data_IF_980057750447
#
_entry.id   IF_980057750447
#
_cell.length_a   1.000
_cell.length_b   1.000
_cell.length_c   1.000
_cell.angle_alpha   90.00
_cell.angle_beta   90.00
_cell.angle_gamma   90.00
#
_symmetry.space_group_name_H-M   'P 1'
#
loop_
_entity.id
_entity.type
_entity.pdbx_description
1 polymer ?
#
# COMPACT_ATOMS: atom_id res chain seq x y z
N UNK A 1 2.44 -25.47 9.51
CA UNK A 1 2.10 -23.79 9.62
C UNK A 1 1.26 -23.13 9.11
N UNK A 2 0.99 -22.48 9.81
CA UNK A 2 -0.70 -21.18 9.04
C UNK A 2 0.54 -20.52 8.03
N UNK A 3 -0.58 -19.92 6.76
CA UNK A 3 -0.39 -19.44 5.67
C UNK A 3 0.17 -18.01 6.39
N UNK A 4 0.93 -17.49 5.60
CA UNK A 4 1.04 -16.22 5.84
C UNK A 4 0.30 -14.97 5.18
N UNK A 5 -0.02 -14.01 5.49
CA UNK A 5 -1.18 -13.01 5.42
C UNK A 5 -0.49 -11.71 4.61
N UNK A 6 -1.01 -11.34 3.51
CA UNK A 6 -0.68 -9.74 3.13
C UNK A 6 -2.01 -9.07 3.51
N UNK A 7 -2.25 -7.71 3.64
CA UNK A 7 -3.26 -6.64 3.07
C UNK A 7 -2.77 -5.70 2.25
N UNK A 8 -3.48 -5.87 1.25
CA UNK A 8 -3.06 -4.53 0.44
C UNK A 8 -4.49 -3.07 0.31
N UNK A 9 -4.08 -1.99 1.31
CA UNK A 9 -5.07 -0.89 0.74
C UNK A 9 -4.81 -0.16 -0.52
N UNK A 10 -5.71 -0.26 -0.87
CA UNK A 10 -5.72 0.68 -2.34
C UNK A 10 -5.41 -0.56 -3.32
N UNK A 11 -5.97 -1.52 -3.27
CA UNK A 11 -6.34 -2.33 -3.88
C UNK A 11 -7.40 -1.70 -5.08
N UNK A 12 -6.97 -2.42 -6.36
CA UNK A 12 -7.39 -2.11 -7.32
C UNK A 12 -6.81 -2.48 -9.02
N UNK A 13 -7.35 -2.60 -10.09
CA UNK A 13 -7.17 -2.96 -11.10
C UNK A 13 -5.53 -2.47 -11.84
N UNK A 14 -4.77 -1.44 -11.00
CA UNK A 14 -4.02 -1.12 -11.00
C UNK A 14 -2.50 -1.84 -10.95
N UNK A 15 -2.08 -1.09 -9.60
CA UNK A 15 -0.74 -1.81 -9.31
C UNK A 15 -0.83 -2.68 -7.64
N UNK A 16 -2.40 -1.87 -7.31
CA UNK A 16 -2.35 -2.84 -6.47
C UNK A 16 -2.79 -4.78 -5.94
N UNK A 17 -3.89 -4.20 -6.82
CA UNK A 17 -4.03 -6.09 -7.50
C UNK A 17 -2.82 -7.22 -7.90
N UNK A 18 -1.77 -6.27 -8.45
CA UNK A 18 -1.06 -7.09 -9.08
C UNK A 18 0.16 -7.50 -8.14
N UNK A 19 0.30 -6.49 -7.37
CA UNK A 19 1.13 -6.44 -5.88
C UNK A 19 0.74 -7.62 -4.75
N UNK A 20 -1.11 -7.57 -4.78
CA UNK A 20 -1.99 -8.72 -4.08
C UNK A 20 -1.63 -10.17 -4.76
N UNK A 21 -2.03 -9.88 -6.45
CA UNK A 21 -1.37 -11.60 -7.11
C UNK A 21 0.40 -11.85 -6.78
N UNK A 22 0.91 -10.83 -7.05
CA UNK A 22 2.60 -11.65 -6.41
C UNK A 22 2.83 -11.79 -5.49
N UNK A 23 2.18 -11.79 -4.59
CA UNK A 23 2.31 -12.79 -2.88
C UNK A 23 1.46 -13.93 -2.85
N UNK A 24 -0.05 -14.04 -3.92
CA UNK A 24 -0.73 -14.74 -3.97
C UNK A 24 0.24 -16.51 -4.41
N UNK A 25 0.71 -15.91 -5.27
CA UNK A 25 1.67 -16.93 -6.48
C UNK A 25 2.66 -17.56 -5.53
N UNK A 26 2.93 -17.02 -4.14
CA UNK A 26 3.73 -17.47 -3.26
C UNK A 26 3.21 -18.10 -2.01
N UNK A 27 1.96 -18.09 -2.63
CA UNK A 27 1.04 -18.94 -1.14
C UNK A 27 0.77 -18.20 0.07
N UNK A 28 0.87 -16.75 -0.30
CA UNK A 28 -0.05 -15.79 0.48
C UNK A 28 -1.87 -16.29 0.67
N UNK A 29 -2.23 -15.92 1.64
CA UNK A 29 -3.80 -15.30 1.90
C UNK A 29 -3.33 -13.67 1.37
N UNK A 30 -4.63 -13.46 1.10
CA UNK A 30 -4.23 -12.08 0.20
C UNK A 30 -5.95 -11.43 1.12
N UNK A 31 -5.58 -10.20 1.72
CA UNK A 31 -6.70 -9.27 1.91
C UNK A 31 -7.07 -8.09 1.51
N UNK A 32 -8.05 -7.91 -0.12
CA UNK A 32 -7.87 -6.71 -0.25
C UNK A 32 -8.41 -5.44 0.46
N UNK A 33 -8.17 -4.42 0.31
CA UNK A 33 -8.67 -3.38 0.99
C UNK A 33 -9.20 -2.02 0.33
N UNK A 34 -10.11 -1.62 -0.02
CA UNK A 34 -10.41 -0.07 -0.62
C UNK A 34 -11.39 0.00 -0.44
N UNK A 35 -12.44 1.59 -1.07
CA UNK A 35 -13.20 1.97 -0.63
C UNK A 35 -14.84 1.23 -1.00
N UNK A 36 -14.77 1.04 -2.34
CA UNK A 36 -16.02 0.38 -2.75
C UNK A 36 -16.51 -1.17 -3.06
N UNK A 37 -16.73 -1.59 -1.88
CA UNK A 37 -17.26 -2.71 -1.82
C UNK A 37 -17.73 -3.60 -3.03
N UNK A 38 -18.24 -3.05 -4.61
CA UNK A 38 -18.43 -3.37 -5.65
C UNK A 38 -17.56 -4.07 -6.25
N UNK A 39 -16.80 -3.16 -6.30
CA UNK A 39 -14.86 -3.64 -6.60
C UNK A 39 -14.36 -4.30 -6.13
N UNK A 40 -14.51 -4.48 -4.49
CA UNK A 40 -14.03 -5.94 -4.17
C UNK A 40 -14.84 -7.15 -4.42
N UNK A 41 -15.71 -7.06 -4.86
CA UNK A 41 -16.04 -7.97 -4.87
C UNK A 41 -16.07 -9.10 -6.58
N UNK A 42 -16.04 -8.02 -7.52
CA UNK A 42 -15.49 -8.71 -8.62
C UNK A 42 -13.62 -8.68 -8.32
N UNK A 43 -12.73 -8.15 -7.54
CA UNK A 43 -11.49 -8.07 -7.23
C UNK A 43 -11.74 -9.95 -6.53
N UNK A 44 -12.34 -9.72 -5.67
CA UNK A 44 -12.39 -11.27 -5.27
C UNK A 44 -12.62 -12.00 -5.87
N UNK A 45 -13.77 -12.61 -6.85
CA UNK A 45 -13.96 -13.11 -7.96
C UNK A 45 -12.92 -13.43 -8.80
N UNK A 46 -12.44 -12.58 -9.00
CA UNK A 46 -11.09 -12.32 -10.09
C UNK A 46 -10.04 -13.18 -9.29
N UNK A 47 -9.51 -13.27 -7.86
CA UNK A 47 -8.54 -14.09 -7.35
C UNK A 47 -9.41 -15.55 -7.12
N UNK A 48 -10.35 -15.52 -6.80
CA UNK A 48 -10.51 -16.99 -6.20
C UNK A 48 -11.14 -17.92 -7.80
N UNK A 49 -11.00 -17.28 -9.00
CA UNK A 49 -11.21 -17.89 -10.31
C UNK A 49 -9.70 -18.60 -10.59
N UNK A 50 -9.03 -17.41 -10.02
CA UNK A 50 -7.10 -17.97 -10.20
C UNK A 50 -7.01 -19.13 -9.14
N UNK A 51 -7.68 -19.17 -7.84
CA UNK A 51 -7.24 -20.56 -6.67
C UNK A 51 -6.95 -19.74 -5.45
N UNK A 52 -6.52 -18.54 -5.64
CA UNK A 52 -5.83 -18.03 -4.42
C UNK A 52 -7.10 -17.63 -3.73
N UNK A 53 -6.23 -17.79 -1.94
CA UNK A 53 -7.18 -17.90 -0.64
C UNK A 53 -6.97 -15.95 -0.68
N UNK A 54 -8.22 -15.38 -0.61
CA UNK A 54 -8.50 -14.26 -0.59
C UNK A 54 -9.51 -13.59 0.21
N UNK A 55 -9.75 -12.88 0.60
CA UNK A 55 -10.87 -12.06 1.39
C UNK A 55 -10.96 -10.73 1.13
N UNK A 56 -11.57 -9.62 1.44
CA UNK A 56 -12.02 -8.22 0.74
C UNK A 56 -12.65 -7.34 2.66
N UNK A 57 -11.81 -6.20 2.52
CA UNK A 57 -12.54 -5.74 3.99
C UNK A 57 -12.95 -4.09 3.04
N UNK A 58 -14.12 -3.41 3.05
CA UNK A 58 -14.02 -2.18 2.57
C UNK A 58 -13.92 -1.11 3.56
N UNK A 59 -12.60 -0.04 3.27
CA UNK A 59 -12.49 0.64 4.37
C UNK A 59 -11.97 2.19 3.23
N UNK A 60 -12.33 3.53 3.84
CA UNK A 60 -12.37 4.19 3.75
C UNK A 60 -10.89 4.99 4.31
N UNK A 61 -9.80 5.04 3.80
CA UNK A 61 -8.58 5.56 4.72
C UNK A 61 -8.48 7.04 5.09
N UNK A 62 -9.86 7.71 4.70
CA UNK A 62 -9.62 9.19 5.26
C UNK A 62 -10.07 9.35 6.30
N UNK A 63 -10.87 7.93 6.96
CA UNK A 63 -11.66 8.14 8.10
C UNK A 63 -11.19 7.50 9.08
N UNK A 64 -10.48 7.98 10.49
CA UNK A 64 -9.53 7.25 11.27
C UNK A 64 -10.48 5.53 12.19
N UNK A 65 -11.89 6.14 11.91
CA UNK A 65 -12.56 4.93 12.78
C UNK A 65 -13.34 3.94 11.68
N UNK A 66 -13.39 4.22 10.38
CA UNK A 66 -12.75 3.19 9.43
C UNK A 66 -11.58 2.48 9.16
N UNK A 67 -10.82 3.09 9.49
CA UNK A 67 -9.31 2.18 9.56
C UNK A 67 -8.87 1.38 10.46
N UNK A 68 -10.26 1.72 11.73
CA UNK A 68 -9.52 1.15 13.07
C UNK A 68 -10.43 -0.12 12.55
N UNK A 69 -11.76 -0.02 12.14
CA UNK A 69 -13.14 -0.96 12.15
C UNK A 69 -12.30 -2.10 11.45
N UNK A 70 -11.99 -1.48 9.99
CA UNK A 70 -11.61 -2.23 9.03
C UNK A 70 -10.09 -3.15 9.18
N UNK A 71 -9.22 -2.76 10.04
CA UNK A 71 -8.25 -3.30 10.69
C UNK A 71 -8.63 -4.49 12.13
N UNK A 72 -9.76 -4.06 12.84
CA UNK A 72 -10.21 -4.96 13.75
C UNK A 72 -10.91 -6.09 13.11
N UNK A 73 -11.74 -5.84 11.79
CA UNK A 73 -12.24 -6.84 11.06
C UNK A 73 -11.07 -7.98 10.49
N UNK A 74 -10.31 -7.30 10.09
CA UNK A 74 -8.99 -8.03 9.47
C UNK A 74 -8.19 -9.05 10.74
N UNK A 75 -8.22 -8.27 11.82
CA UNK A 75 -7.93 -9.81 13.11
C UNK A 75 -8.43 -10.59 13.14
N UNK A 76 -9.55 -10.43 13.37
CA UNK A 76 -11.09 -11.05 13.49
C UNK A 76 -11.27 -12.02 12.47
N UNK A 77 -10.75 -12.32 11.43
CA UNK A 77 -10.72 -13.26 10.52
C UNK A 77 -9.40 -13.45 10.04
N UNK A 78 -8.67 -12.96 10.07
CA UNK A 78 -7.17 -13.79 9.69
C UNK A 78 -5.95 -13.67 10.37
N UNK A 79 -6.30 -12.93 12.03
CA UNK A 79 -5.21 -12.93 12.30
C UNK A 79 -4.20 -11.85 12.19
N UNK A 80 -3.08 -11.21 13.12
CA UNK A 80 -2.14 -10.70 12.55
C UNK A 80 -1.35 -10.68 11.16
N UNK A 81 -1.56 -9.60 10.48
CA UNK A 81 -0.75 -9.84 8.90
C UNK A 81 0.60 -10.26 8.76
N UNK A 82 1.40 -10.59 7.95
CA UNK A 82 3.18 -10.81 7.68
C UNK A 82 3.20 -9.58 7.27
N UNK A 83 2.42 -8.97 6.31
CA UNK A 83 2.65 -7.93 5.23
C UNK A 83 1.27 -6.85 5.24
N UNK A 84 1.99 -5.76 5.27
CA UNK A 84 1.22 -4.13 4.97
C UNK A 84 1.53 -3.74 3.48
N UNK A 85 0.92 -3.97 2.86
CA UNK A 85 0.75 -2.49 1.57
C UNK A 85 -0.02 -2.07 1.44
N UNK A 86 0.74 -0.40 1.38
CA UNK A 86 -0.34 1.04 1.37
C UNK A 86 -0.12 1.48 -0.57
N UNK A 87 -0.96 0.96 -0.55
CA UNK A 87 -0.90 1.65 -2.32
C UNK A 87 -2.03 2.64 -2.69
N UNK A 88 -2.27 3.42 -1.64
CA UNK A 88 -3.39 4.51 -2.01
C UNK A 88 -2.61 5.99 -2.20
N UNK A 89 -3.69 6.60 -3.49
CA UNK A 89 -2.96 7.48 -3.93
C UNK A 89 -3.56 8.49 -4.73
N UNK A 90 -3.91 9.91 -4.98
CA UNK A 90 -4.92 10.48 -5.65
C UNK A 90 -3.76 10.54 -6.90
N UNK A 91 -3.98 10.34 -8.02
CA UNK A 91 -2.20 10.55 -8.93
C UNK A 91 -3.21 11.27 -10.36
N UNK A 92 -4.47 11.98 -9.87
CA UNK A 92 -5.01 12.35 -11.42
C UNK A 92 -4.29 13.82 -11.27
N UNK A 93 -4.11 14.61 -11.97
CA UNK A 93 -4.03 16.54 -12.17
C UNK A 93 -4.77 17.04 -11.34
N UNK A 94 -4.06 17.93 -10.54
CA UNK A 94 -4.41 19.04 -9.85
C UNK A 94 -6.04 19.82 -10.12
N UNK A 95 -7.25 19.64 -9.77
CA UNK A 95 -8.10 20.84 -9.98
C UNK A 95 -7.96 22.10 -10.31
N UNK A 96 -8.52 22.93 -10.96
CA UNK A 96 -8.00 24.57 -11.31
C UNK A 96 -9.60 24.94 -10.94
N UNK A 97 -9.36 25.95 -10.10
CA UNK A 97 -8.68 26.89 -9.39
C UNK A 97 -7.86 25.62 -8.18
N UNK A 98 -7.07 25.62 -7.86
CA UNK A 98 -6.27 24.53 -6.77
C UNK A 98 -6.51 25.13 -5.75
N UNK A 99 -7.46 24.61 -4.33
CA UNK A 99 -7.69 25.00 -3.07
C UNK A 99 -7.32 23.91 -2.10
N UNK A 100 -7.06 25.07 -1.27
CA UNK A 100 -6.71 24.32 0.43
C UNK A 100 -6.83 22.90 0.83
N UNK A 101 -7.79 23.22 0.11
CA UNK A 101 -9.02 21.66 0.78
C UNK A 101 -8.46 20.70 -0.48
N UNK A 102 -8.41 21.09 -1.16
CA UNK A 102 -7.58 19.56 -2.13
C UNK A 102 -6.80 19.29 -1.59
N UNK A 103 -5.64 19.65 -0.95
CA UNK A 103 -4.73 20.11 -0.72
C UNK A 103 -4.67 19.22 0.08
N UNK A 104 -5.40 19.19 1.39
CA UNK A 104 -5.84 18.44 2.54
C UNK A 104 -5.87 17.23 2.34
N UNK A 105 -7.22 17.02 1.52
CA UNK A 105 -7.99 16.02 0.83
C UNK A 105 -6.83 14.98 0.06
N UNK A 106 -6.06 15.42 -0.36
CA UNK A 106 -5.03 14.42 -0.94
C UNK A 106 -4.02 13.98 0.06
N UNK A 107 -3.41 14.90 0.85
CA UNK A 107 -2.52 14.62 1.95
C UNK A 107 -3.04 13.92 3.16
N UNK A 108 -4.50 13.95 3.49
CA UNK A 108 -5.01 13.40 4.07
C UNK A 108 -5.38 11.32 3.43
N UNK A 109 -5.42 11.00 2.34
CA UNK A 109 -5.86 10.34 1.69
C UNK A 109 -4.07 9.10 1.34
N UNK A 110 -3.16 10.37 0.63
CA UNK A 110 -2.14 9.24 0.96
C UNK A 110 -0.71 9.49 1.99
N UNK A 111 -1.07 10.35 2.89
CA UNK A 111 0.27 10.29 4.42
C UNK A 111 -0.42 9.96 5.33
N UNK A 112 -1.85 10.57 5.85
CA UNK A 112 -2.31 10.34 7.03
C UNK A 112 -3.03 8.98 6.89
N UNK A 113 -3.77 8.77 6.09
CA UNK A 113 -4.27 7.34 6.06
C UNK A 113 -3.49 6.42 5.75
N UNK A 114 -1.92 6.61 5.01
CA UNK A 114 -1.00 5.98 5.40
C UNK A 114 -0.60 5.53 6.87
N UNK A 115 -0.48 6.32 7.83
CA UNK A 115 0.00 6.15 9.27
C UNK A 115 -1.18 5.58 10.12
N UNK A 116 -2.16 5.68 9.58
CA UNK A 116 -2.75 5.41 9.99
C UNK A 116 -3.35 3.62 10.40
N UNK A 117 -2.81 3.11 8.71
CA UNK A 117 -2.95 1.99 8.75
C UNK A 117 -1.52 1.53 9.05
N UNK A 118 -0.41 1.90 8.86
CA UNK A 118 0.68 1.85 10.33
C UNK A 118 0.13 1.43 11.27
N UNK A 119 -0.33 1.97 11.88
CA UNK A 119 -0.42 2.35 13.36
C UNK A 119 -1.26 1.31 13.42
N UNK A 120 -2.56 0.54 12.92
CA UNK A 120 -3.35 -0.35 12.77
C UNK A 120 -2.92 -1.33 12.93
N UNK A 121 -1.77 -1.73 12.17
CA UNK A 121 -0.85 -3.07 11.56
C UNK A 121 0.24 -3.22 12.91
N UNK A 122 0.56 -2.08 13.37
CA UNK A 122 1.73 -2.45 14.58
C UNK A 122 1.35 -2.96 16.02
N UNK A 123 1.46 -4.47 15.91
CA UNK A 123 1.34 -4.85 17.42
C UNK A 123 2.54 -5.47 17.41
N UNK A 124 2.63 -6.15 18.94
CA UNK A 124 3.77 -6.68 19.39
C UNK A 124 3.70 -8.26 18.60
N UNK A 125 2.43 -8.85 18.37
CA UNK A 125 2.43 -9.75 17.13
C UNK A 125 3.02 -10.22 15.97
N UNK A 126 2.69 -8.43 14.94
CA UNK A 126 3.25 -7.84 13.88
C UNK A 126 4.78 -8.12 14.55
N UNK A 127 5.48 -7.88 15.45
CA UNK A 127 6.98 -7.51 15.47
C UNK A 127 7.29 -9.09 15.67
N UNK A 128 7.03 -9.58 16.79
CA UNK A 128 7.34 -10.72 17.15
C UNK A 128 7.10 -11.99 15.42
N UNK A 129 6.18 -11.84 14.74
CA UNK A 129 6.20 -11.97 13.00
C UNK A 129 7.29 -11.78 12.22
N UNK A 130 8.42 -10.57 12.46
CA UNK A 130 9.11 -9.87 11.53
C UNK A 130 7.89 -9.35 10.32
N UNK A 131 7.22 -8.56 10.95
CA UNK A 131 5.83 -7.76 9.98
C UNK A 131 7.36 -6.75 8.34
N UNK A 132 6.19 -6.88 7.83
CA UNK A 132 7.14 -5.68 6.71
C UNK A 132 5.56 -4.98 6.50
N UNK A 133 6.11 -3.51 5.57
CA UNK A 133 5.39 -2.12 5.89
C UNK A 133 5.88 -1.96 4.14
N UNK A 134 5.30 -2.14 3.31
CA UNK A 134 5.75 -1.67 1.84
C UNK A 134 4.34 -0.38 1.74
N UNK A 135 5.24 0.93 0.90
CA UNK A 135 4.44 1.92 0.46
C UNK A 135 4.61 1.69 -0.71
N UNK A 136 3.53 2.67 -1.78
CA UNK A 136 4.18 2.78 -2.80
C UNK A 136 4.28 4.20 -2.96
N UNK A 137 5.42 4.44 -3.39
CA UNK A 137 6.19 6.17 -3.36
C UNK A 137 6.01 6.57 -4.96
N UNK A 138 6.46 7.72 -5.47
CA UNK A 138 6.63 7.99 -6.85
C UNK A 138 7.87 9.14 -6.51
N UNK A 139 8.25 9.13 -7.98
CA UNK A 139 9.32 10.58 -8.62
C UNK A 139 9.03 11.73 -8.47
N UNK A 140 7.45 11.78 -8.30
CA UNK A 140 6.90 13.17 -8.26
C UNK A 140 7.84 13.97 -7.50
N UNK A 141 8.09 13.00 -6.30
CA UNK A 141 8.72 14.21 -4.41
C UNK A 141 10.04 14.51 -5.34
N UNK A 142 10.73 13.60 -5.91
CA UNK A 142 11.89 13.98 -6.46
C UNK A 142 12.15 15.17 -7.99
N UNK A 143 11.30 14.99 -8.77
CA UNK A 143 11.10 15.56 -10.03
C UNK A 143 9.29 16.26 -10.28
N UNK A 144 9.05 16.88 -9.63
CA UNK A 144 7.99 17.52 -9.61
C UNK A 144 8.03 17.93 -11.20
N UNK A 145 5.92 18.50 -11.63
CA UNK A 145 5.88 18.48 -12.92
C UNK A 145 4.44 18.96 -13.00
N UNK A 146 4.96 20.34 -13.52
CA UNK A 146 3.20 21.18 -13.76
C UNK A 146 1.73 20.33 -13.60
N UNK A 147 1.05 21.15 -12.95
CA UNK A 147 -0.35 20.64 -12.55
C UNK A 147 -0.63 19.33 -11.75
N UNK A 148 0.65 18.86 -10.76
CA UNK A 148 0.67 17.62 -9.73
C UNK A 148 1.42 18.30 -8.29
N UNK A 149 1.08 19.20 -8.36
CA UNK A 149 1.33 19.97 -7.19
C UNK A 149 1.14 19.02 -5.59
N UNK A 150 -0.35 18.46 -5.70
CA UNK A 150 -0.67 18.05 -4.27
C UNK A 150 0.38 16.50 -4.62
N UNK A 151 0.32 16.03 -5.94
CA UNK A 151 1.05 14.51 -5.53
C UNK A 151 2.38 14.48 -5.15
N UNK A 152 3.06 15.78 -5.64
CA UNK A 152 4.53 15.71 -5.14
C UNK A 152 4.49 16.36 -4.00
N UNK A 153 3.78 16.82 -3.33
CA UNK A 153 3.97 17.39 -1.40
C UNK A 153 3.64 16.20 -1.00
N UNK A 154 2.40 14.98 -1.55
CA UNK A 154 2.08 13.84 -0.83
C UNK A 154 3.25 12.60 -0.89
N UNK A 155 3.62 12.77 -2.14
CA UNK A 155 5.21 11.54 -2.27
C UNK A 155 5.92 12.11 -1.73
N UNK A 156 6.17 13.57 -1.38
CA UNK A 156 7.43 13.99 -0.56
C UNK A 156 7.10 13.46 0.89
N UNK A 157 6.02 13.78 1.65
CA UNK A 157 5.76 13.46 2.82
C UNK A 157 5.56 12.25 2.97
N UNK A 158 4.98 11.16 1.89
CA UNK A 158 5.02 9.89 2.24
C UNK A 158 6.51 8.90 2.63
N UNK A 159 7.54 9.79 1.30
CA UNK A 159 8.58 9.01 1.40
C UNK A 159 9.66 9.36 2.76
N UNK A 160 9.22 10.73 3.58
CA UNK A 160 9.68 11.05 4.95
C UNK A 160 9.28 10.13 5.94
N UNK A 161 7.78 9.54 5.87
CA UNK A 161 6.91 8.85 6.85
C UNK A 161 7.84 7.43 6.31
N UNK A 162 7.89 7.04 5.55
CA UNK A 162 8.24 5.87 5.41
C UNK A 162 9.84 5.47 5.68
N UNK A 163 11.03 6.82 6.18
CA UNK A 163 11.87 6.78 6.78
C UNK A 163 12.09 6.89 8.39
N UNK A 164 11.34 7.43 8.23
CA UNK A 164 11.06 7.89 9.48
C UNK A 164 10.55 6.67 10.69
N UNK A 165 9.76 5.91 9.85
CA UNK A 165 9.07 4.52 10.57
C UNK A 165 9.74 3.07 10.40
N UNK A 166 10.99 3.28 9.14
CA UNK A 166 11.83 2.84 8.68
C UNK A 166 12.60 2.40 9.97
N UNK A 167 13.21 3.54 10.72
CA UNK A 167 14.18 3.78 11.60
C UNK A 167 13.56 3.81 13.23
N UNK A 168 12.35 3.59 13.28
CA UNK A 168 11.34 3.62 14.35
C UNK A 168 11.03 2.05 14.58
N UNK A 169 11.19 1.59 13.64
CA UNK A 169 10.15 -0.01 13.72
C UNK A 169 10.92 -0.68 13.65
N UNK A 170 12.46 -0.53 13.28
CA UNK A 170 13.69 -1.59 13.22
C UNK A 170 14.09 -2.21 14.17
N UNK A 171 14.20 -1.37 15.20
CA UNK A 171 14.42 -2.28 16.70
C UNK A 171 13.29 -2.94 17.03
N UNK A 172 12.16 -2.92 16.68
CA UNK A 172 11.22 -4.04 17.24
C UNK A 172 11.20 -5.06 15.90
N UNK A 173 12.06 -5.05 15.04
CA UNK A 173 12.00 -6.55 14.32
C UNK A 173 11.31 -6.06 12.93
N UNK A 174 10.57 -4.91 13.20
CA UNK A 174 9.69 -4.92 11.49
C UNK A 174 10.42 -4.07 10.55
N UNK A 175 9.87 -4.61 9.33
CA UNK A 175 10.63 -3.86 8.13
C UNK A 175 9.70 -2.98 7.41
N UNK A 176 9.91 -1.47 7.32
CA UNK A 176 9.36 -0.98 6.71
C UNK A 176 10.04 -0.29 5.41
N UNK A 177 9.77 -0.44 3.80
CA UNK A 177 9.82 -0.03 3.24
C UNK A 177 9.30 0.95 1.63
N UNK A 178 9.73 1.31 0.70
CA UNK A 178 8.74 2.08 -0.66
C UNK A 178 9.34 1.75 -1.39
N UNK A 179 8.26 1.47 -2.58
CA UNK A 179 9.13 1.35 -4.02
C UNK A 179 8.61 2.55 -4.75
N UNK A 180 9.92 3.39 -4.61
CA UNK A 180 9.58 4.68 -5.79
C UNK A 180 9.19 4.13 -6.93
N UNK A 181 8.29 4.21 -7.85
CA UNK A 181 7.63 4.68 -9.22
C UNK A 181 7.91 5.52 -9.91
N UNK A 182 9.41 5.23 -11.02
CA UNK A 182 9.88 6.50 -11.60
C UNK A 182 8.96 6.73 -13.09
N UNK A 183 7.42 6.27 -13.30
CA UNK A 183 6.91 6.06 -14.17
C UNK A 183 5.40 6.21 -14.22
N UNK A 184 4.94 5.94 -15.08
CA UNK A 184 3.62 5.83 -15.42
C UNK A 184 3.43 4.44 -15.16
N UNK A 185 2.12 4.16 -14.18
CA UNK A 185 2.16 2.67 -14.16
C UNK A 185 1.30 2.38 -14.97
N UNK A 186 1.05 1.48 -15.70
CA UNK A 186 0.83 0.92 -17.30
C UNK A 186 1.25 1.76 -18.15
N UNK A 187 1.83 2.69 -18.04
CA UNK A 187 2.64 3.70 -19.28
C UNK A 187 3.16 3.24 -20.77
N UNK A 188 3.94 1.65 -20.68
CA UNK A 188 4.36 1.13 -21.13
C UNK A 188 4.73 -0.33 -20.12
N UNK A 189 5.30 -0.88 -21.01
CA UNK A 189 5.46 -2.85 -21.31
C UNK A 189 6.69 -2.24 -19.79
N UNK A 190 7.73 -1.57 -19.79
CA UNK A 190 8.71 -1.75 -18.35
C UNK A 190 7.39 -1.34 -17.15
N UNK A 191 6.65 -0.15 -17.27
CA UNK A 191 5.93 0.22 -16.20
C UNK A 191 4.62 -0.74 -15.52
N UNK A 192 4.84 -1.53 -16.46
CA UNK A 192 3.70 -2.81 -16.56
C UNK A 192 3.19 -3.30 -14.76
N UNK A 193 1.82 -3.13 -14.42
CA UNK A 193 2.02 -3.37 -12.64
C UNK A 193 2.71 -5.08 -12.06
N UNK A 194 2.54 -5.52 -13.34
CA UNK A 194 3.32 -6.62 -12.86
C UNK A 194 4.64 -7.09 -12.43
N UNK A 195 5.69 -6.27 -13.36
CA UNK A 195 6.49 -5.78 -13.46
C UNK A 195 7.08 -4.72 -11.96
N UNK A 196 6.39 -3.89 -11.56
CA UNK A 196 6.71 -3.18 -10.11
C UNK A 196 6.36 -4.09 -9.38
N UNK A 197 5.01 -5.00 -9.25
CA UNK A 197 4.73 -5.35 -8.19
C UNK A 197 5.92 -6.54 -8.11
N UNK A 198 6.71 -7.24 -8.78
CA UNK A 198 8.06 -8.07 -8.79
C UNK A 198 8.78 -7.57 -7.86
N UNK A 199 9.08 -5.92 -7.88
CA UNK A 199 9.91 -5.21 -6.95
C UNK A 199 9.42 -5.21 -5.76
N UNK A 200 8.08 -5.23 -5.49
CA UNK A 200 7.62 -5.28 -4.09
C UNK A 200 8.13 -6.72 -3.65
N UNK A 201 8.03 -7.72 -4.40
CA UNK A 201 8.35 -8.96 -3.65
C UNK A 201 9.66 -9.03 -3.40
N UNK A 202 11.02 -8.98 -4.58
CA UNK A 202 12.42 -8.43 -4.16
C UNK A 202 12.13 -7.92 -3.20
N UNK A 203 11.43 -6.70 -2.52
CA UNK A 203 11.97 -5.95 -1.53
C UNK A 203 11.70 -6.77 -0.07
N UNK A 204 10.83 -6.97 0.05
CA UNK A 204 9.57 -8.13 1.22
C UNK A 204 10.80 -9.40 1.48
N UNK A 205 11.53 -9.93 0.36
CA UNK A 205 12.46 -11.21 0.60
C UNK A 205 14.15 -10.64 0.91
N UNK A 206 14.53 -9.34 0.26
CA UNK A 206 15.91 -8.83 0.74
C UNK A 206 15.87 -7.80 2.02
N UNK A 207 14.93 -7.22 2.21
CA UNK A 207 14.42 -6.46 3.28
C UNK A 207 16.20 -5.18 3.74
N UNK A 208 16.83 -5.26 2.96
CA UNK A 208 18.08 -4.40 2.72
C UNK A 208 17.81 -3.03 2.39
N UNK A 209 17.20 -2.40 1.68
CA UNK A 209 17.48 -0.86 1.42
C UNK A 209 15.82 -0.89 1.56
N UNK A 210 15.81 0.43 2.66
CA UNK A 210 14.46 1.03 2.49
C UNK A 210 13.69 1.78 1.57
N UNK A 211 14.57 2.00 0.38
CA UNK A 211 14.05 2.88 -0.75
C UNK A 211 14.43 2.14 -2.07
N UNK A 212 13.79 1.78 -2.23
CA UNK A 212 14.11 1.08 -4.20
C UNK A 212 13.47 1.62 -5.30
N UNK A 213 14.11 1.94 -6.33
CA UNK A 213 13.72 3.05 -7.29
C UNK A 213 13.44 1.60 -8.46
N UNK A 214 12.23 2.24 -8.53
CA UNK A 214 11.34 1.21 -10.19
C UNK A 214 12.01 2.66 -11.38
N UNK A 215 12.78 2.26 -12.40
CA UNK A 215 12.96 3.03 -13.37
C UNK A 215 13.09 2.26 -14.58
#
# INVERSE_FOLDING_TARGET
>A
MSKKTIVVVGAGQGLGNHVAERFAQEDFRVVLVARRSDALAEYRQAFEAKGYEVSTVACDVTDVESVKTAFGKIHAEVGTPNVLVYNVGITSPDEQPLTEQDIIRHFTADVVGAYSCIKAVVTDEFAAKKGAILLTGGVACLSPFPGYLCLAMDKGALRGLALAMHNELAPRGIFVGTVMVCGIVGGNEHFAPANIAEKYWQMYQERKDWEVQFK
#
